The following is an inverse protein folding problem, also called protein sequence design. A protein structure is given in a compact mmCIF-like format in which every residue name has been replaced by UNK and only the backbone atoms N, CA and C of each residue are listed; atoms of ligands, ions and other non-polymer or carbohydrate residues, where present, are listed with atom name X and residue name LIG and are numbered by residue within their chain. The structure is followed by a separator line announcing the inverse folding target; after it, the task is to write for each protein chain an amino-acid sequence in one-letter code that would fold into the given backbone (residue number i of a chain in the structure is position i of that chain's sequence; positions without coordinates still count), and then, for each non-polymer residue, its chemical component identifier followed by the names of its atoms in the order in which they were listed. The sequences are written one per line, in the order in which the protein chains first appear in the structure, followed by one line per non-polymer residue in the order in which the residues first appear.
data_IF_065983391630
#
_entry.id   IF_065983391630
#
_cell.length_a   1.000
_cell.length_b   1.000
_cell.length_c   1.000
_cell.angle_alpha   90.00
_cell.angle_beta   90.00
_cell.angle_gamma   90.00
#
_symmetry.space_group_name_H-M   'P 1'
#
loop_
_entity.id
_entity.type
_entity.pdbx_description
1 polymer ?
#
# COMPACT_ATOMS: atom_id res chain seq x y z
N UNK A 1 1.71 -32.84 13.46
CA UNK A 1 2.19 -32.17 14.31
C UNK A 1 2.02 -30.29 13.63
N UNK A 2 1.17 -29.77 13.92
CA UNK A 2 0.93 -28.26 13.52
C UNK A 2 2.16 -27.39 14.28
N UNK A 3 2.71 -26.55 13.94
CA UNK A 3 3.88 -25.98 14.54
C UNK A 3 2.84 -24.29 15.07
N UNK A 4 2.91 -23.90 15.46
CA UNK A 4 2.14 -22.26 15.51
C UNK A 4 3.50 -21.53 16.21
N UNK A 5 3.93 -20.87 14.81
CA UNK A 5 4.70 -19.54 15.29
C UNK A 5 4.26 -18.35 15.44
N UNK A 6 4.64 -17.14 16.21
CA UNK A 6 4.05 -16.25 17.00
C UNK A 6 5.32 -14.99 16.51
N UNK A 7 4.74 -14.34 15.91
CA UNK A 7 5.89 -12.83 15.46
C UNK A 7 4.92 -11.27 16.13
N UNK A 8 5.68 -10.42 16.54
CA UNK A 8 5.41 -9.86 17.34
C UNK A 8 5.11 -8.54 16.24
N UNK A 9 5.40 -9.08 15.35
CA UNK A 9 5.76 -7.91 13.74
C UNK A 9 5.21 -8.58 12.45
N UNK A 10 4.87 -8.27 11.53
CA UNK A 10 4.43 -8.99 10.16
C UNK A 10 5.78 -8.91 9.56
N UNK A 11 6.54 -7.43 9.49
CA UNK A 11 7.55 -7.51 9.02
C UNK A 11 8.57 -8.11 9.67
N UNK A 12 8.52 -8.67 10.66
CA UNK A 12 9.55 -9.62 11.13
C UNK A 12 9.68 -10.76 10.48
N UNK A 13 8.34 -11.44 10.03
CA UNK A 13 7.83 -12.76 8.97
C UNK A 13 8.50 -12.28 7.85
N UNK A 14 8.60 -11.12 7.06
CA UNK A 14 9.08 -10.78 6.09
C UNK A 14 10.84 -10.84 6.03
N UNK A 15 11.15 -11.39 6.66
CA UNK A 15 12.87 -11.29 6.73
C UNK A 15 12.93 -12.97 6.46
N UNK A 16 12.27 -13.95 6.80
CA UNK A 16 12.21 -14.99 6.65
C UNK A 16 12.05 -15.82 5.12
N UNK A 17 11.66 -14.73 3.87
CA UNK A 17 10.63 -15.33 3.01
C UNK A 17 11.29 -14.77 2.05
N UNK A 18 11.55 -15.57 0.44
CA UNK A 18 12.32 -14.95 -0.26
C UNK A 18 12.18 -13.61 -0.98
N UNK A 19 10.54 -13.43 -1.49
CA UNK A 19 10.30 -11.79 -1.88
C UNK A 19 9.61 -10.97 -0.87
N UNK A 20 9.22 -11.97 0.01
CA UNK A 20 8.40 -10.86 0.97
C UNK A 20 9.57 -9.93 2.01
N UNK A 21 10.90 -10.02 1.85
CA UNK A 21 12.16 -9.11 2.40
C UNK A 21 12.03 -7.98 1.29
N UNK A 22 11.98 -8.33 0.25
CA UNK A 22 11.35 -6.90 -0.26
C UNK A 22 10.61 -5.71 -0.17
N UNK A 23 9.66 -5.91 0.85
CA UNK A 23 8.81 -5.27 1.55
C UNK A 23 9.46 -4.87 2.70
N UNK A 24 10.45 -5.46 2.94
CA UNK A 24 11.03 -4.17 3.90
C UNK A 24 12.30 -3.18 3.21
N UNK A 25 12.65 -2.94 1.64
CA UNK A 25 12.89 -2.00 1.36
C UNK A 25 12.29 -0.74 1.51
N UNK A 26 10.89 -0.61 1.50
CA UNK A 26 10.03 0.35 1.59
C UNK A 26 10.09 1.58 3.01
N UNK A 27 9.87 2.14 2.78
CA UNK A 27 9.96 3.64 3.48
C UNK A 27 9.28 2.91 5.42
N UNK A 28 9.89 3.75 6.60
CA UNK A 28 9.34 2.73 7.64
C UNK A 28 8.13 3.09 7.50
N UNK A 29 7.24 4.53 7.40
CA UNK A 29 6.34 4.12 7.54
C UNK A 29 5.28 3.48 7.16
N UNK A 30 5.18 2.49 5.86
CA UNK A 30 4.78 1.52 5.46
C UNK A 30 4.77 0.74 6.07
N UNK A 31 6.36 0.27 6.19
CA UNK A 31 6.15 -0.73 7.13
C UNK A 31 5.50 -0.79 8.56
N UNK A 32 5.50 -0.21 9.20
CA UNK A 32 4.58 0.00 10.13
C UNK A 32 3.45 -0.04 10.00
N UNK A 33 2.54 0.81 8.60
CA UNK A 33 1.04 0.32 8.43
C UNK A 33 0.85 -0.69 7.98
N UNK A 34 2.22 -1.77 7.56
CA UNK A 34 1.36 -2.63 7.26
C UNK A 34 1.46 -3.85 8.18
N UNK A 35 2.46 -3.58 9.53
CA UNK A 35 2.12 -4.06 10.45
C UNK A 35 0.98 -4.41 11.05
N UNK A 36 0.59 -2.48 10.92
CA UNK A 36 -1.04 -2.58 11.79
C UNK A 36 -2.26 -3.10 10.99
N UNK A 37 -1.72 -3.70 9.86
CA UNK A 37 -2.55 -4.04 8.92
C UNK A 37 -2.86 -5.76 9.49
N UNK A 38 -1.62 -6.29 9.57
CA UNK A 38 -1.57 -7.28 9.96
C UNK A 38 -1.58 -7.85 11.87
N UNK A 39 -1.84 -6.75 12.17
CA UNK A 39 -1.47 -6.38 13.75
C UNK A 39 -3.43 -7.62 14.07
N UNK A 40 -2.66 -8.56 14.88
CA UNK A 40 -3.86 -9.38 15.51
C UNK A 40 -4.78 -10.95 14.50
N UNK A 41 -4.12 -10.47 13.04
CA UNK A 41 -4.41 -11.85 12.40
C UNK A 41 -3.65 -12.70 12.69
N UNK A 42 -4.56 -13.90 12.92
CA UNK A 42 -3.92 -15.39 12.44
C UNK A 42 -3.15 -15.93 11.39
N UNK A 43 -1.80 -16.43 11.11
CA UNK A 43 -1.17 -16.16 10.19
C UNK A 43 -0.73 -17.58 9.62
N UNK A 44 -1.93 -17.75 8.52
CA UNK A 44 -1.37 -19.43 7.65
C UNK A 44 -0.42 -19.56 6.97
N UNK A 45 0.72 -19.96 7.17
CA UNK A 45 1.83 -20.12 6.60
C UNK A 45 1.49 -20.00 4.76
N UNK A 46 0.51 -21.04 4.40
CA UNK A 46 0.22 -21.52 2.91
C UNK A 46 -1.01 -20.46 2.68
N UNK A 47 -1.11 -19.23 3.43
CA UNK A 47 -2.18 -18.52 3.18
C UNK A 47 -1.56 -17.39 2.47
N UNK A 48 -3.02 -16.31 2.09
CA UNK A 48 -3.00 -15.32 1.18
C UNK A 48 -1.86 -14.03 1.92
N UNK A 49 -1.71 -14.03 3.51
CA UNK A 49 -0.65 -13.75 3.90
C UNK A 49 0.35 -13.81 4.11
N UNK A 50 0.53 -14.86 3.42
CA UNK A 50 2.17 -15.28 3.66
C UNK A 50 3.18 -13.85 2.26
N UNK A 51 4.05 -13.78 2.98
CA UNK A 51 5.40 -12.32 2.68
C UNK A 51 5.08 -12.08 1.43
N UNK A 52 5.61 -13.14 0.62
CA UNK A 52 6.27 -13.74 -0.84
C UNK A 52 4.36 -13.42 -1.56
N UNK A 53 3.59 -13.92 -1.27
CA UNK A 53 2.21 -13.49 -2.06
C UNK A 53 1.96 -12.13 -1.99
N UNK A 54 1.66 -11.76 -0.46
CA UNK A 54 1.73 -10.21 -0.19
C UNK A 54 2.45 -9.23 -1.54
N UNK A 55 3.53 -9.67 -1.37
CA UNK A 55 5.01 -8.77 -2.45
C UNK A 55 4.21 -9.10 -3.83
N UNK A 56 3.74 -9.75 -4.34
CA UNK A 56 3.76 -10.26 -5.92
C UNK A 56 1.74 -9.97 -6.30
N UNK A 57 1.36 -10.54 -5.13
CA UNK A 57 -0.13 -10.19 -5.37
C UNK A 57 -0.97 -9.47 -4.78
N UNK A 58 -0.40 -9.22 -4.08
CA UNK A 58 -1.00 -7.98 -3.19
C UNK A 58 -0.85 -6.44 -3.08
N UNK A 59 0.60 -6.58 -2.74
CA UNK A 59 1.32 -5.25 -2.66
C UNK A 59 1.45 -4.59 -3.95
N UNK A 60 0.94 -3.18 -4.01
CA UNK A 60 1.32 -2.20 -4.99
C UNK A 60 1.50 -0.99 -5.33
N UNK A 61 2.68 -0.44 -5.78
CA UNK A 61 2.87 1.17 -5.45
C UNK A 61 2.67 1.80 -6.85
N UNK A 62 1.04 2.91 -6.63
CA UNK A 62 0.79 3.59 -7.94
C UNK A 62 1.06 4.73 -8.18
N UNK A 63 1.14 5.21 -8.90
CA UNK A 63 1.39 6.70 -9.32
C UNK A 63 0.34 7.52 -9.04
N UNK A 64 0.41 8.89 -8.85
CA UNK A 64 -0.62 10.12 -8.67
C UNK A 64 -1.52 9.53 -9.76
N UNK A 65 -0.75 9.93 -11.09
CA UNK A 65 -2.18 9.53 -11.99
C UNK A 65 -3.41 8.17 -12.08
N UNK A 66 -2.49 7.11 -11.81
CA UNK A 66 -3.26 5.88 -11.44
C UNK A 66 -4.50 5.94 -10.21
N UNK A 67 -3.99 6.55 -9.46
CA UNK A 67 -4.89 7.01 -8.42
C UNK A 67 -5.82 8.15 -8.20
N UNK A 68 -5.15 9.23 -8.58
CA UNK A 68 -6.45 10.20 -8.84
C UNK A 68 -6.90 9.93 -10.49
N UNK A 69 -6.96 8.89 -10.86
CA UNK A 69 -7.79 9.44 -12.58
C UNK A 69 -8.25 7.59 -12.52
N UNK A 70 -7.56 6.45 -12.08
CA UNK A 70 -8.29 5.59 -12.88
C UNK A 70 -8.45 4.41 -11.29
N UNK A 71 -8.01 4.85 -9.95
CA UNK A 71 -8.61 4.46 -8.90
C UNK A 71 -10.38 5.57 -8.29
N UNK A 72 -9.47 6.48 -8.19
CA UNK A 72 -10.58 7.49 -7.59
C UNK A 72 -11.83 8.37 -8.11
N UNK A 73 -11.63 8.58 -9.99
CA UNK A 73 -11.58 8.84 -11.08
C UNK A 73 -12.05 10.59 -10.68
N UNK A 74 -11.29 11.02 -9.54
CA UNK A 74 -11.31 12.76 -8.92
C UNK A 74 -11.18 13.09 -9.72
N UNK A 75 -10.25 13.08 -10.51
CA UNK A 75 -9.80 13.77 -11.96
C UNK A 75 -9.62 13.26 -13.01
N UNK A 76 -10.03 14.35 -14.01
CA UNK A 76 -9.58 13.64 -15.88
C UNK A 76 -8.42 14.41 -15.78
N UNK A 77 -8.44 12.91 -17.25
CA UNK A 77 -6.86 13.39 -17.49
C UNK A 77 -6.34 14.55 -18.02
N UNK A 78 -7.09 15.55 -18.86
CA UNK A 78 -6.77 17.07 -19.11
C UNK A 78 -6.32 17.58 -17.43
N UNK A 79 -7.59 17.65 -16.37
CA UNK A 79 -7.50 18.06 -15.45
C UNK A 79 -5.87 18.13 -14.80
N UNK A 80 -5.42 16.29 -14.21
CA UNK A 80 -4.67 15.95 -14.34
C UNK A 80 -2.65 16.60 -14.98
N UNK A 81 -3.29 16.59 -15.81
CA UNK A 81 -2.06 17.13 -16.94
C UNK A 81 -1.78 18.50 -16.85
N UNK A 82 -3.52 19.64 -16.40
CA UNK A 82 -2.91 21.02 -16.09
C UNK A 82 -2.37 21.14 -15.09
N UNK A 83 -2.87 20.50 -13.80
CA UNK A 83 -2.21 20.23 -12.23
C UNK A 83 -0.67 20.26 -12.40
N UNK A 84 -0.23 19.25 -12.97
CA UNK A 84 1.17 18.71 -13.25
C UNK A 84 2.19 19.67 -14.13
N UNK A 85 1.45 21.10 -15.30
CA UNK A 85 2.36 21.88 -15.91
C UNK A 85 2.05 22.67 -14.71
N UNK A 86 1.22 23.11 -13.88
CA UNK A 86 1.56 24.34 -12.93
C UNK A 86 1.82 24.00 -11.88
N UNK A 87 2.27 22.61 -11.52
CA UNK A 87 3.27 22.61 -10.32
C UNK A 87 2.47 22.56 -9.01
N UNK A 88 1.45 22.39 -9.53
CA UNK A 88 0.39 22.36 -8.27
C UNK A 88 -0.15 20.80 -7.62
N UNK A 89 0.26 19.66 -8.47
CA UNK A 89 -0.44 18.21 -8.17
C UNK A 89 -0.21 18.11 -6.57
N UNK A 90 0.68 18.18 -6.14
CA UNK A 90 1.17 17.96 -4.59
C UNK A 90 0.45 18.48 -3.70
N UNK A 91 -0.15 19.94 -3.75
CA UNK A 91 -0.74 21.34 -3.26
C UNK A 91 -1.90 20.00 -3.27
N UNK A 92 -2.51 19.86 -4.49
CA UNK A 92 -3.96 19.28 -4.82
C UNK A 92 -4.01 18.13 -4.00
N UNK A 93 -3.16 16.76 -3.81
CA UNK A 93 -3.19 15.74 -3.19
C UNK A 93 -3.30 16.06 -1.62
N UNK A 94 -2.18 17.06 -1.25
CA UNK A 94 -2.47 17.42 0.32
C UNK A 94 -3.71 17.83 0.72
N UNK A 95 -4.27 18.81 -0.03
CA UNK A 95 -5.33 19.12 0.23
C UNK A 95 -6.89 18.11 0.14
N UNK A 96 -7.05 17.35 -0.26
CA UNK A 96 -8.05 16.17 -1.29
C UNK A 96 -7.25 15.15 -0.50
N UNK A 97 -6.15 14.72 0.55
CA UNK A 97 -5.89 13.80 1.12
C UNK A 97 -6.88 12.35 1.80
N UNK A 98 -7.90 13.62 2.09
CA UNK A 98 -9.11 12.79 3.02
C UNK A 98 -10.21 12.05 2.04
N UNK A 99 -10.56 12.59 0.96
CA UNK A 99 -11.18 12.75 -0.04
C UNK A 99 -10.86 11.81 -0.65
N UNK A 100 -9.79 11.42 -1.07
CA UNK A 100 -9.09 10.31 -2.20
C UNK A 100 -9.02 9.36 -1.00
N UNK A 101 -8.79 9.01 0.09
CA UNK A 101 -9.21 8.07 1.13
C UNK A 101 -10.24 7.27 0.72
N UNK A 102 -11.56 8.46 0.98
CA UNK A 102 -12.53 7.63 0.80
C UNK A 102 -12.85 7.23 -0.15
N UNK A 103 -12.31 7.96 -1.09
CA UNK A 103 -12.62 7.01 -2.63
C UNK A 103 -11.60 5.72 -3.05
N UNK A 104 -10.72 5.32 -2.35
CA UNK A 104 -10.07 4.21 -2.22
C UNK A 104 -10.57 2.73 -1.97
N UNK A 105 -12.04 2.72 -2.20
CA UNK A 105 -12.54 1.65 -1.36
C UNK A 105 -12.30 0.00 -1.58
N UNK A 106 -11.59 0.09 -2.70
CA UNK A 106 -10.86 -1.30 -3.57
C UNK A 106 -9.92 -1.60 -2.69
N UNK A 107 -9.26 -0.99 -2.28
CA UNK A 107 -8.06 -1.12 -1.64
C UNK A 107 -7.44 -0.57 -0.22
N UNK A 108 -6.52 -1.02 0.22
CA UNK A 108 -5.75 -0.58 1.88
C UNK A 108 -4.78 0.01 1.01
N UNK A 109 -5.06 1.80 1.79
CA UNK A 109 -4.05 2.74 1.32
C UNK A 109 -3.39 2.58 3.10
N UNK A 110 -1.76 2.13 2.71
CA UNK A 110 -0.38 1.91 3.47
C UNK A 110 0.02 3.30 3.66
N UNK A 111 -0.07 4.19 2.64
CA UNK A 111 0.54 5.11 2.61
C UNK A 111 0.81 6.19 1.68
N UNK A 112 1.74 7.42 1.41
CA UNK A 112 1.94 8.07 0.63
C UNK A 112 3.30 8.84 0.56
N UNK A 113 3.86 8.01 0.06
CA UNK A 113 5.84 8.77 0.36
C UNK A 113 6.73 8.01 -1.21
N UNK A 114 7.32 9.38 -1.06
CA UNK A 114 7.93 9.75 -2.08
C UNK A 114 7.61 9.84 -3.89
N UNK A 115 5.96 10.23 -3.53
CA UNK A 115 5.03 10.46 -4.68
C UNK A 115 4.86 9.10 -5.35
N UNK A 116 4.70 7.80 -5.04
CA UNK A 116 3.96 6.85 -4.79
C UNK A 116 2.90 6.84 -3.89
N UNK A 117 1.57 5.94 -4.35
CA UNK A 117 1.01 5.44 -3.26
C UNK A 117 0.51 3.95 -3.05
N UNK A 118 1.20 3.80 -2.27
CA UNK A 118 1.44 2.63 -1.39
C UNK A 118 0.25 1.69 -0.91
N UNK A 119 -0.34 0.42 -1.40
CA UNK A 119 -1.68 0.14 -1.62
C UNK A 119 -1.55 -1.77 -1.11
N UNK A 120 -2.80 -1.98 -0.52
CA UNK A 120 -2.66 -3.41 -0.92
C UNK A 120 -4.10 -3.64 -1.49
N UNK A 121 -4.14 -5.09 -2.32
CA UNK A 121 -5.54 -5.59 -2.73
C UNK A 121 -5.61 -6.37 -1.58
N UNK A 122 -6.79 -6.49 -1.58
CA UNK A 122 -7.94 -7.25 -0.42
C UNK A 122 -7.05 -8.82 -0.56
N UNK A 123 -6.51 -8.98 0.99
CA UNK A 123 -5.89 -10.13 1.04
C UNK A 123 -6.69 -11.13 2.47
#
# INVERSE_FOLDING_TARGET
MSVTVTFDYYSELCRYTNLGRNLLDLPDRIIDALDDYFDGNAFDWNGYAHPDNVWVNSYSSLSDREVLIDLTGLLTRQEFTDLVEEGRLSDFIGEHMYEIKEHLDSVYLLGYEFGDWHVLYCV
#
